data_IF_465200646952
#
_entry.id   IF_465200646952
#
_cell.length_a   1.000
_cell.length_b   1.000
_cell.length_c   1.000
_cell.angle_alpha   90.00
_cell.angle_beta   90.00
_cell.angle_gamma   90.00
#
_symmetry.space_group_name_H-M   'P 1'
#
loop_
_entity.id
_entity.type
_entity.pdbx_description
1 polymer ?
#
# COMPACT_ATOMS: atom_id res chain seq x y z
N UNK A 1 -43.76 -1.81 12.09
CA UNK A 1 -42.69 -2.35 11.29
C UNK A 1 -41.21 -2.64 11.93
N UNK A 2 -40.72 -3.45 12.44
CA UNK A 2 -39.54 -3.50 12.88
C UNK A 2 -38.43 -4.04 12.58
N UNK A 3 -37.21 -3.09 12.34
CA UNK A 3 -36.14 -3.32 11.85
C UNK A 3 -34.82 -4.19 13.00
N UNK A 4 -34.81 -5.17 12.46
CA UNK A 4 -33.16 -5.35 13.41
C UNK A 4 -32.23 -5.79 12.35
N UNK A 5 -30.67 -5.04 12.86
CA UNK A 5 -30.01 -4.99 12.32
C UNK A 5 -28.96 -5.69 13.24
N UNK A 6 -27.98 -6.75 12.60
CA UNK A 6 -26.94 -6.93 13.14
C UNK A 6 -25.65 -6.32 12.45
N UNK A 7 -24.80 -5.76 13.50
CA UNK A 7 -23.37 -5.66 13.04
C UNK A 7 -22.86 -6.84 13.37
N UNK A 8 -21.84 -7.09 12.82
CA UNK A 8 -20.31 -7.90 12.81
C UNK A 8 -19.17 -6.76 12.39
N UNK A 9 -18.55 -6.81 13.80
CA UNK A 9 -17.10 -5.92 13.80
C UNK A 9 -16.55 -7.18 12.91
N UNK A 10 -15.94 -6.82 11.97
CA UNK A 10 -15.00 -7.39 11.20
C UNK A 10 -13.34 -7.30 11.82
N UNK A 11 -12.82 -7.86 12.55
CA UNK A 11 -11.84 -7.31 13.13
C UNK A 11 -11.05 -8.05 11.43
N UNK A 12 -10.40 -6.73 10.70
CA UNK A 12 -9.48 -7.20 9.73
C UNK A 12 -8.02 -8.03 10.16
N UNK A 13 -7.67 -9.37 9.66
CA UNK A 13 -6.71 -9.89 9.93
C UNK A 13 -5.64 -9.83 9.56
N UNK A 14 -5.38 -8.83 8.73
CA UNK A 14 -4.19 -8.36 8.14
C UNK A 14 -3.89 -7.33 8.72
N UNK A 15 -2.43 -6.98 8.89
CA UNK A 15 -2.10 -5.54 9.30
C UNK A 15 -0.44 -5.23 8.76
N UNK A 16 -0.35 -3.99 8.77
CA UNK A 16 1.20 -3.74 8.26
C UNK A 16 2.36 -3.37 9.55
N UNK A 17 3.36 -3.34 9.56
CA UNK A 17 4.03 -2.85 10.71
C UNK A 17 4.37 -1.26 11.04
N UNK A 18 4.71 -0.99 9.62
CA UNK A 18 5.26 0.85 9.05
C UNK A 18 3.90 1.13 7.88
N UNK A 19 2.99 1.71 8.56
CA UNK A 19 1.71 2.21 7.85
C UNK A 19 2.48 3.71 6.45
N UNK A 20 3.33 3.76 7.34
CA UNK A 20 4.15 4.67 6.75
C UNK A 20 5.35 4.73 6.23
N UNK A 21 5.71 5.12 4.45
CA UNK A 21 6.90 5.09 4.05
C UNK A 21 7.45 6.27 3.90
N UNK A 22 8.70 6.96 4.67
CA UNK A 22 9.17 7.89 4.74
C UNK A 22 10.37 7.87 3.57
N UNK A 23 10.81 8.12 2.19
CA UNK A 23 11.56 8.02 0.95
C UNK A 23 12.46 8.91 1.47
N UNK A 24 12.38 10.22 2.19
CA UNK A 24 13.24 11.28 2.85
C UNK A 24 13.42 12.23 1.39
N UNK A 25 14.16 12.85 0.87
CA UNK A 25 14.62 13.33 -0.34
C UNK A 25 14.99 12.65 -1.86
N UNK A 26 14.17 13.27 -2.27
CA UNK A 26 14.58 12.22 -3.56
C UNK A 26 15.03 12.60 -4.82
N UNK A 27 15.90 12.20 -5.59
CA UNK A 27 16.59 12.59 -6.69
C UNK A 27 15.67 12.42 -7.85
N UNK A 28 15.60 12.96 -9.00
CA UNK A 28 15.16 11.73 -9.81
C UNK A 28 15.56 10.86 -10.73
N UNK A 29 14.95 9.88 -11.61
CA UNK A 29 16.00 9.09 -11.86
C UNK A 29 16.85 8.14 -11.16
N UNK A 30 16.69 8.09 -9.45
CA UNK A 30 17.04 7.07 -8.42
C UNK A 30 16.33 6.49 -8.48
N UNK A 31 16.97 5.19 -8.07
CA UNK A 31 16.04 3.96 -7.34
C UNK A 31 15.85 4.21 -5.80
N UNK A 32 14.94 4.47 -5.08
CA UNK A 32 14.48 4.12 -4.12
C UNK A 32 13.41 3.06 -3.53
N UNK A 33 14.11 2.19 -2.58
CA UNK A 33 13.69 0.71 -2.31
C UNK A 33 13.17 0.43 -0.54
N UNK A 34 12.55 -0.06 -0.84
CA UNK A 34 11.73 -0.86 1.14
C UNK A 34 11.09 -1.93 1.20
N UNK A 35 10.51 -2.24 2.21
CA UNK A 35 9.91 -3.31 2.29
C UNK A 35 9.20 -2.88 3.10
N UNK A 36 7.77 -3.89 2.62
CA UNK A 36 6.45 -3.67 3.18
C UNK A 36 6.35 -4.66 3.95
N UNK A 37 6.28 -4.87 5.50
CA UNK A 37 5.48 -6.32 5.89
C UNK A 37 4.45 -6.13 6.19
N UNK A 38 3.71 -7.40 5.98
CA UNK A 38 2.31 -7.32 5.97
C UNK A 38 2.01 -8.89 7.12
N UNK A 39 1.40 -8.94 8.19
CA UNK A 39 0.98 -9.54 8.88
C UNK A 39 -0.42 -10.08 8.84
N UNK A 40 -0.40 -11.18 9.19
CA UNK A 40 -1.94 -12.78 8.89
C UNK A 40 -2.02 -12.80 10.20
N UNK A 41 -2.89 -12.75 11.09
CA UNK A 41 -3.42 -13.23 12.42
C UNK A 41 -4.57 -14.05 11.95
N UNK A 42 -5.17 -14.60 11.24
CA UNK A 42 -5.99 -15.19 11.04
C UNK A 42 -5.38 -16.94 11.06
N UNK A 43 -6.29 -17.63 11.40
CA UNK A 43 -6.05 -18.76 11.24
C UNK A 43 -6.08 -19.52 9.81
N UNK A 44 -6.22 -18.74 8.70
CA UNK A 44 -6.25 -19.56 7.18
C UNK A 44 -5.82 -18.13 6.36
N UNK A 45 -4.67 -19.03 5.34
CA UNK A 45 -4.33 -18.15 4.48
C UNK A 45 -5.40 -16.94 3.62
N UNK A 46 -4.45 -15.76 3.28
CA UNK A 46 -5.34 -14.90 2.57
C UNK A 46 -4.32 -14.85 1.73
N UNK A 47 -5.18 -13.93 0.44
CA UNK A 47 -4.64 -13.75 -0.85
C UNK A 47 -4.40 -12.05 -1.03
N UNK A 48 -3.33 -11.28 -0.81
CA UNK A 48 -3.21 -10.09 -0.94
C UNK A 48 -3.30 -9.84 -2.11
N UNK A 49 -3.70 -8.09 -2.83
CA UNK A 49 -3.57 -7.85 -3.84
C UNK A 49 -3.10 -6.63 -3.46
N UNK A 50 -2.06 -5.83 -3.82
CA UNK A 50 -1.48 -4.36 -3.71
C UNK A 50 -1.59 -3.54 -4.66
N UNK A 51 -2.01 -2.74 -4.60
CA UNK A 51 -2.75 -1.48 -5.58
C UNK A 51 -1.95 0.15 -5.27
N UNK A 52 -1.94 0.59 -6.47
CA UNK A 52 -1.19 1.99 -6.39
C UNK A 52 -1.57 2.82 -6.81
N UNK A 53 -2.23 4.12 -6.83
CA UNK A 53 -3.01 4.88 -7.38
C UNK A 53 -2.40 5.23 -9.18
N UNK A 54 -2.87 5.54 -10.11
CA UNK A 54 -3.27 5.71 -11.80
C UNK A 54 -1.71 6.88 -11.26
N UNK A 55 -1.66 7.73 -11.08
CA UNK A 55 -0.91 8.78 -11.24
C UNK A 55 0.45 7.86 -10.59
N UNK A 56 1.10 7.34 -9.63
CA UNK A 56 2.16 6.82 -9.17
C UNK A 56 2.17 5.32 -10.13
N UNK A 57 1.71 5.13 -11.18
CA UNK A 57 2.17 3.45 -11.62
C UNK A 57 3.76 3.55 -12.36
N UNK A 58 3.95 4.78 -13.02
CA UNK A 58 5.06 4.58 -13.70
C UNK A 58 6.78 5.30 -13.28
N UNK A 59 6.51 5.43 -11.73
CA UNK A 59 6.95 5.69 -10.63
C UNK A 59 7.26 5.29 -9.66
N UNK A 60 6.04 3.94 -9.54
CA UNK A 60 6.22 3.49 -8.16
C UNK A 60 5.65 2.02 -8.54
N UNK A 61 6.25 0.76 -7.77
CA UNK A 61 6.01 -0.73 -8.21
C UNK A 61 6.02 -1.55 -6.46
N UNK A 62 5.18 -2.03 -6.69
CA UNK A 62 4.63 -2.91 -5.21
C UNK A 62 4.87 -4.43 -5.77
N UNK A 63 6.20 -5.13 -5.46
CA UNK A 63 6.35 -7.09 -5.96
C UNK A 63 6.21 -7.36 -4.68
N UNK A 64 5.41 -8.64 -4.69
CA UNK A 64 4.95 -8.90 -5.82
C UNK A 64 3.29 -8.31 -5.87
N UNK A 65 2.81 -7.65 -6.97
CA UNK A 65 1.38 -7.24 -7.61
C UNK A 65 0.45 -8.26 -6.68
N UNK A 66 0.66 -9.78 -6.52
CA UNK A 66 -0.37 -10.30 -5.71
C UNK A 66 0.41 -11.19 -5.03
N UNK A 67 -0.08 -11.61 -3.79
CA UNK A 67 0.57 -12.61 -2.83
C UNK A 67 -0.32 -13.20 -2.20
N UNK A 68 0.45 -14.53 -1.45
CA UNK A 68 -0.84 -15.22 -0.64
C UNK A 68 0.20 -15.31 0.70
N UNK A 69 -0.73 -14.56 1.65
CA UNK A 69 -0.15 -14.83 3.21
C UNK A 69 -0.50 -16.15 4.00
N UNK A 70 0.42 -17.13 4.56
CA UNK A 70 -0.27 -18.05 5.31
C UNK A 70 -0.88 -17.91 6.69
N UNK A 71 -1.70 -18.48 7.08
CA UNK A 71 -2.05 -18.22 8.75
C UNK A 71 -1.00 -17.90 9.46
N UNK A 72 -1.10 -17.22 10.61
CA UNK A 72 -0.49 -16.78 11.35
C UNK A 72 1.19 -16.58 11.16
N UNK A 73 1.41 -15.80 9.82
CA UNK A 73 3.01 -15.70 9.18
C UNK A 73 2.94 -13.93 8.38
N UNK A 74 4.07 -14.00 8.24
CA UNK A 74 4.14 -12.66 8.00
C UNK A 74 4.73 -12.86 6.46
N UNK A 75 4.30 -12.13 5.74
CA UNK A 75 4.25 -11.53 3.82
C UNK A 75 5.33 -10.08 3.84
N UNK A 76 6.46 -10.25 3.25
CA UNK A 76 7.19 -9.08 2.56
C UNK A 76 6.58 -8.69 0.93
N UNK A 77 6.65 -7.51 0.77
CA UNK A 77 5.98 -7.09 0.18
C UNK A 77 7.64 -6.31 -0.74
N UNK A 78 7.95 -5.96 -1.86
CA UNK A 78 8.92 -4.81 -2.05
C UNK A 78 8.31 -3.92 -2.57
N UNK A 79 8.94 -2.77 -2.16
CA UNK A 79 8.59 -1.57 -3.06
C UNK A 79 9.71 -0.71 -3.52
N UNK A 80 9.82 -0.72 -4.77
CA UNK A 80 10.57 0.24 -5.65
C UNK A 80 9.89 1.76 -6.38
N UNK A 81 10.64 2.95 -5.57
CA UNK A 81 10.24 4.30 -6.10
C UNK A 81 11.35 4.79 -7.06
N UNK A 82 10.82 4.76 -8.64
CA UNK A 82 11.87 5.93 -9.02
C UNK A 82 11.15 7.06 -9.49
N UNK A 83 11.08 8.30 -9.07
CA UNK A 83 10.94 9.63 -9.73
C UNK A 83 11.38 9.91 -10.90
N UNK A 84 10.30 9.80 -11.88
CA UNK A 84 10.80 10.67 -12.89
C UNK A 84 10.70 12.02 -13.09
N UNK A 85 10.90 12.50 -14.20
CA UNK A 85 10.64 13.95 -14.29
C UNK A 85 9.18 14.32 -14.47
N UNK A 86 8.19 13.68 -14.72
CA UNK A 86 7.08 13.57 -15.15
C UNK A 86 5.88 13.32 -13.74
N UNK A 87 6.88 13.41 -13.04
CA UNK A 87 5.95 13.01 -11.48
C UNK A 87 5.12 13.92 -11.13
N UNK A 88 5.67 15.26 -11.36
CA UNK A 88 4.95 16.48 -10.66
C UNK A 88 3.86 16.75 -11.77
N UNK A 89 3.69 16.58 -13.11
CA UNK A 89 2.80 16.55 -13.94
C UNK A 89 1.44 15.53 -13.70
N UNK A 90 1.85 14.35 -13.49
CA UNK A 90 1.08 13.27 -13.49
C UNK A 90 0.38 12.74 -12.16
N UNK A 91 1.44 13.01 -11.24
CA UNK A 91 0.78 13.45 -9.66
C UNK A 91 0.75 14.66 -9.00
N UNK A 92 0.75 15.71 -9.67
CA UNK A 92 0.14 17.05 -8.75
C UNK A 92 -0.79 17.00 -7.65
N UNK A 93 -1.91 16.10 -7.74
CA UNK A 93 -2.78 16.09 -6.86
C UNK A 93 -2.15 15.56 -5.64
N UNK A 94 -1.58 14.93 -4.93
CA UNK A 94 -1.07 14.58 -4.08
C UNK A 94 -0.01 14.95 -3.62
N UNK A 95 0.75 16.24 -4.14
CA UNK A 95 1.80 16.97 -3.58
C UNK A 95 1.17 18.06 -2.90
N UNK A 96 1.46 18.28 -1.34
CA UNK A 96 1.35 18.95 -0.26
C UNK A 96 1.84 20.49 -1.18
N UNK A 97 0.56 21.69 -1.06
CA UNK A 97 1.14 22.68 -2.07
C UNK A 97 2.05 23.99 -0.93
N UNK A 98 2.30 23.58 0.60
CA UNK A 98 2.57 24.49 1.91
C UNK A 98 4.19 23.87 1.65
N UNK A 99 4.55 22.42 1.57
CA UNK A 99 5.56 21.95 1.96
C UNK A 99 6.24 21.16 0.70
N UNK A 100 5.17 21.15 -0.50
CA UNK A 100 6.15 20.21 -1.80
C UNK A 100 6.03 18.89 -1.78
N UNK A 101 6.01 18.15 -0.08
CA UNK A 101 6.15 17.10 0.05
C UNK A 101 4.95 16.22 -0.99
N UNK A 102 5.40 15.07 -1.56
CA UNK A 102 4.56 13.98 -2.01
C UNK A 102 4.09 12.75 -1.09
N UNK A 103 2.77 13.06 -1.23
CA UNK A 103 1.94 12.10 -0.33
C UNK A 103 0.77 11.32 -0.70
N UNK A 104 0.66 9.82 -1.40
CA UNK A 104 0.42 9.20 -1.87
C UNK A 104 -0.57 7.85 -1.47
N UNK A 105 -1.64 7.52 -1.17
CA UNK A 105 -1.88 6.05 -0.41
C UNK A 105 -1.74 5.23 -1.78
N UNK A 106 -1.61 4.09 -0.53
CA UNK A 106 -1.22 2.54 -1.44
C UNK A 106 -2.07 1.77 -0.72
N UNK A 107 -2.64 1.06 -1.38
CA UNK A 107 -4.14 0.04 -0.77
C UNK A 107 -3.39 -1.65 -0.81
N UNK A 108 -3.89 -2.42 0.36
CA UNK A 108 -3.20 -3.72 0.30
C UNK A 108 -4.95 -4.11 0.11
N UNK A 109 -4.97 -5.05 -0.58
CA UNK A 109 -6.66 -5.46 -0.24
C UNK A 109 -6.53 -7.10 0.11
N UNK A 110 -7.37 -7.08 0.69
CA UNK A 110 -7.28 -9.02 0.86
C UNK A 110 -8.53 -9.22 0.50
N UNK A 111 -8.54 -10.40 -0.69
CA UNK A 111 -9.25 -10.81 -1.51
C UNK A 111 -10.47 -11.50 -0.73
N UNK A 112 -11.58 -11.46 -1.25
CA UNK A 112 -12.80 -12.27 -0.56
C UNK A 112 -12.84 -11.63 0.70
N UNK A 113 -12.95 -10.77 1.03
CA UNK A 113 -13.28 -9.78 1.93
C UNK A 113 -13.47 -7.98 1.88
#
# INVERSE_FOLDING_TARGET
>A
ISVRSVAKAIDVPVWVERPTIDVKICMFNRLYQDTIVVNNRATTALRLKFEICKELENHLELLPKTGYIQAQAQFSAQLKFLPRPSLFEESCKYFDKETGVLEAPMTIRVADQ
#
